data_IF_136216848311
#
_entry.id   IF_136216848311
#
_cell.length_a   1.000
_cell.length_b   1.000
_cell.length_c   1.000
_cell.angle_alpha   90.00
_cell.angle_beta   90.00
_cell.angle_gamma   90.00
#
_symmetry.space_group_name_H-M   'P 1'
#
loop_
_entity.id
_entity.type
_entity.pdbx_description
1 polymer ?
#
# COMPACT_ATOMS: atom_id res chain seq x y z
N UNK A 1 7.83 -34.01 2.08
CA UNK A 1 9.11 -33.38 0.62
C UNK A 1 8.63 -32.28 0.34
N UNK A 2 9.48 -31.42 -0.55
CA UNK A 2 9.33 -30.13 -1.16
C UNK A 2 7.67 -30.29 -2.03
N UNK A 3 7.52 -31.12 -2.90
CA UNK A 3 6.41 -31.69 -4.05
C UNK A 3 5.04 -31.55 -3.03
N UNK A 4 5.36 -32.54 -2.12
CA UNK A 4 4.72 -32.49 -1.22
C UNK A 4 3.81 -31.72 -0.75
N UNK A 5 5.07 -30.20 -0.08
CA UNK A 5 4.76 -28.67 0.71
C UNK A 5 3.65 -28.20 -0.82
N UNK A 6 4.39 -28.24 -1.91
CA UNK A 6 3.82 -27.31 -3.06
C UNK A 6 2.21 -27.65 -3.60
N UNK A 7 2.29 -28.90 -3.28
CA UNK A 7 1.37 -29.51 -3.64
C UNK A 7 -0.33 -29.50 -2.52
N UNK A 8 0.24 -29.63 -1.39
CA UNK A 8 -0.49 -28.94 -0.33
C UNK A 8 -1.09 -27.49 0.11
N UNK A 9 -0.05 -26.85 -0.49
CA UNK A 9 -0.59 -25.25 0.01
C UNK A 9 -1.24 -24.68 -1.51
N UNK A 10 -2.83 -24.18 -1.75
CA UNK A 10 -3.08 -24.12 -2.79
C UNK A 10 -2.89 -22.55 -3.10
N UNK A 11 -2.76 -21.93 -2.05
CA UNK A 11 -2.55 -20.15 -2.05
C UNK A 11 -1.43 -20.21 -2.80
N UNK A 12 -0.40 -20.72 -2.82
CA UNK A 12 1.00 -20.19 -3.20
C UNK A 12 1.39 -18.75 -4.10
N UNK A 13 0.43 -18.33 -5.11
CA UNK A 13 0.71 -17.04 -5.66
C UNK A 13 -0.05 -16.24 -4.55
N UNK A 14 -0.85 -16.57 -3.96
CA UNK A 14 -1.33 -15.49 -2.61
C UNK A 14 -0.39 -14.77 -2.12
N UNK A 15 0.19 -16.46 -1.43
CA UNK A 15 1.57 -15.75 -0.47
C UNK A 15 2.50 -15.25 -0.65
N UNK A 16 3.10 -15.34 -2.51
CA UNK A 16 3.99 -14.52 -3.45
C UNK A 16 3.66 -13.24 -3.39
N UNK A 17 2.40 -13.16 -3.51
CA UNK A 17 1.69 -11.68 -3.63
C UNK A 17 1.94 -10.48 -1.88
N UNK A 18 2.12 -11.28 -1.31
CA UNK A 18 2.02 -10.84 -0.03
C UNK A 18 3.31 -10.91 0.17
N UNK A 19 4.40 -11.26 -0.32
CA UNK A 19 5.86 -10.90 -0.42
C UNK A 19 6.15 -12.04 0.78
N UNK A 20 5.99 -13.00 0.69
CA UNK A 20 6.11 -14.32 2.04
C UNK A 20 7.57 -14.83 0.99
N UNK A 21 8.72 -14.70 1.78
CA UNK A 21 9.99 -15.00 1.09
C UNK A 21 10.71 -16.35 1.89
N UNK A 22 10.04 -16.40 2.84
CA UNK A 22 10.21 -17.99 3.52
C UNK A 22 9.29 -18.46 4.17
N UNK A 23 9.10 -19.97 4.26
CA UNK A 23 8.48 -21.09 4.54
C UNK A 23 8.73 -21.64 5.49
N UNK A 24 8.88 -21.88 7.40
CA UNK A 24 8.64 -22.30 8.02
C UNK A 24 8.02 -23.46 8.41
N UNK A 25 9.17 -24.86 8.36
CA UNK A 25 7.52 -26.38 8.20
C UNK A 25 7.73 -26.66 9.72
N UNK A 26 8.93 -26.71 10.51
CA UNK A 26 9.40 -26.74 12.01
C UNK A 26 10.53 -26.21 12.65
N UNK A 27 10.84 -26.79 13.64
CA UNK A 27 11.90 -25.70 14.28
C UNK A 27 13.18 -26.67 13.91
N UNK A 28 13.22 -27.32 13.52
CA UNK A 28 14.05 -28.73 13.01
C UNK A 28 14.59 -28.53 11.86
N UNK A 29 13.74 -28.01 11.17
CA UNK A 29 13.75 -28.00 9.61
C UNK A 29 14.36 -26.60 9.08
N UNK A 30 15.63 -26.55 8.34
CA UNK A 30 15.88 -25.40 7.65
C UNK A 30 14.87 -24.70 6.86
N UNK A 31 14.57 -23.58 7.05
CA UNK A 31 13.28 -22.18 6.32
C UNK A 31 13.73 -22.79 4.94
N UNK A 32 12.32 -22.81 3.91
CA UNK A 32 12.47 -22.90 2.40
C UNK A 32 11.96 -21.67 1.85
N UNK A 33 13.14 -20.98 0.89
CA UNK A 33 12.64 -19.99 -0.08
C UNK A 33 12.08 -19.97 -0.66
N UNK A 34 11.05 -18.97 -0.88
CA UNK A 34 10.20 -18.72 -1.57
C UNK A 34 10.82 -17.91 -2.90
N UNK A 35 11.22 -18.58 -3.85
CA UNK A 35 11.65 -17.59 -5.20
C UNK A 35 10.23 -17.24 -5.81
N UNK A 36 9.45 -17.48 -6.11
CA UNK A 36 8.13 -17.03 -6.75
C UNK A 36 7.27 -16.01 -6.18
N UNK A 37 8.27 -15.23 -4.92
CA UNK A 37 7.73 -13.76 -4.28
C UNK A 37 7.69 -12.42 -5.13
N UNK A 38 6.65 -11.84 -4.99
CA UNK A 38 6.72 -10.80 -5.97
C UNK A 38 7.50 -9.75 -5.77
N UNK A 39 8.00 -9.50 -4.78
CA UNK A 39 8.58 -8.40 -3.93
C UNK A 39 7.70 -7.79 -3.20
N UNK A 40 8.15 -6.00 -2.80
CA UNK A 40 7.83 -5.01 -2.45
C UNK A 40 6.34 -4.43 -3.49
N UNK A 41 6.92 -4.66 -4.81
CA UNK A 41 5.47 -4.05 -5.53
C UNK A 41 6.06 -4.35 -6.96
N UNK A 42 5.29 -4.78 -7.70
CA UNK A 42 5.44 -5.03 -8.97
C UNK A 42 4.22 -4.22 -10.08
N UNK A 43 4.42 -4.74 -11.62
CA UNK A 43 3.53 -3.83 -12.05
C UNK A 43 2.64 -5.12 -12.96
N UNK A 44 1.33 -4.91 -13.55
CA UNK A 44 0.57 -5.71 -13.37
C UNK A 44 -0.05 -5.25 -15.25
N UNK A 45 -0.34 -6.12 -16.00
CA UNK A 45 -0.44 -5.78 -17.43
C UNK A 45 -2.13 -5.76 -17.87
N UNK A 46 -3.22 -6.48 -16.73
CA UNK A 46 -4.67 -6.46 -17.05
C UNK A 46 -5.41 -6.20 -15.59
N UNK A 47 -6.30 -6.16 -15.57
CA UNK A 47 -7.38 -6.59 -14.75
C UNK A 47 -8.73 -6.91 -14.67
N UNK A 48 -9.10 -7.82 -14.10
CA UNK A 48 -10.62 -8.36 -14.20
C UNK A 48 -11.82 -7.80 -12.68
N UNK A 49 -12.46 -6.90 -13.47
CA UNK A 49 -13.51 -6.23 -12.56
C UNK A 49 -14.51 -7.22 -11.62
N UNK A 50 -14.91 -7.11 -10.50
CA UNK A 50 -15.03 -7.98 -9.67
C UNK A 50 -16.57 -6.82 -9.05
N UNK A 51 -17.93 -7.36 -8.99
CA UNK A 51 -18.51 -6.76 -8.89
C UNK A 51 -19.33 -6.41 -7.19
N UNK A 52 -18.72 -7.84 -6.79
CA UNK A 52 -19.34 -8.00 -4.80
C UNK A 52 -17.76 -8.65 -4.23
N UNK A 53 -17.95 -8.17 -3.24
CA UNK A 53 -16.36 -8.79 -2.06
C UNK A 53 -16.26 -10.02 -2.51
N UNK A 54 -17.05 -10.78 -2.60
CA UNK A 54 -17.33 -12.41 -2.27
C UNK A 54 -16.53 -12.62 -3.51
N UNK A 55 -17.43 -11.77 -4.98
CA UNK A 55 -16.31 -12.57 -6.18
C UNK A 55 -15.40 -12.13 -6.08
N UNK A 56 -14.71 -11.00 -5.72
CA UNK A 56 -13.11 -10.87 -5.70
C UNK A 56 -12.37 -11.74 -4.98
N UNK A 57 -12.61 -12.25 -4.08
CA UNK A 57 -11.90 -13.31 -3.34
C UNK A 57 -12.08 -14.60 -4.32
N UNK A 58 -13.07 -14.80 -4.86
CA UNK A 58 -13.39 -15.57 -5.62
C UNK A 58 -12.39 -15.84 -7.14
N UNK A 59 -12.30 -14.63 -7.60
CA UNK A 59 -11.41 -14.28 -8.76
C UNK A 59 -9.92 -14.56 -8.15
N UNK A 60 -9.36 -14.36 -7.11
CA UNK A 60 -7.76 -14.41 -6.86
C UNK A 60 -7.65 -15.76 -7.18
N UNK A 61 -7.99 -16.56 -6.44
CA UNK A 61 -7.57 -17.91 -6.71
C UNK A 61 -7.69 -18.59 -8.25
N UNK A 62 -8.36 -18.29 -9.50
CA UNK A 62 -8.57 -17.85 -10.89
C UNK A 62 -7.61 -17.32 -11.57
N UNK A 63 -7.04 -16.22 -11.32
CA UNK A 63 -6.38 -15.51 -11.84
C UNK A 63 -4.73 -15.46 -11.69
N UNK A 64 -4.13 -15.02 -12.95
CA UNK A 64 -2.48 -14.99 -12.09
C UNK A 64 -2.24 -13.46 -12.08
N UNK A 65 -2.10 -13.49 -10.67
CA UNK A 65 -2.00 -11.84 -9.47
C UNK A 65 -0.56 -11.79 -10.00
N UNK A 66 0.71 -11.98 -10.71
CA UNK A 66 1.57 -11.80 -11.14
C UNK A 66 1.63 -10.29 -12.70
N UNK A 67 0.48 -11.25 -13.03
CA UNK A 67 -0.18 -10.29 -14.20
C UNK A 67 -1.01 -9.77 -14.36
N UNK A 68 -2.30 -9.82 -13.59
CA UNK A 68 -3.65 -9.96 -13.58
C UNK A 68 -4.16 -9.29 -12.25
N UNK A 69 -4.87 -8.04 -12.16
CA UNK A 69 -5.43 -7.46 -10.85
C UNK A 69 -6.47 -7.65 -11.10
N UNK A 70 -7.50 -8.06 -9.33
CA UNK A 70 -8.70 -8.22 -9.60
C UNK A 70 -9.15 -6.76 -8.98
N UNK A 71 -10.29 -5.88 -9.41
CA UNK A 71 -10.47 -4.50 -8.72
C UNK A 71 -11.70 -4.63 -8.64
N UNK A 72 -12.15 -4.63 -7.48
CA UNK A 72 -13.78 -4.24 -6.76
C UNK A 72 -14.54 -3.07 -7.23
N UNK A 73 -15.79 -3.21 -7.39
CA UNK A 73 -16.68 -2.09 -8.34
C UNK A 73 -15.99 -0.88 -7.40
N UNK A 74 -16.12 -0.31 -5.97
CA UNK A 74 -15.48 0.58 -5.20
C UNK A 74 -14.94 1.32 -5.66
N UNK A 75 -14.26 0.86 -7.17
CA UNK A 75 -12.80 1.24 -7.71
C UNK A 75 -13.04 1.66 -9.21
N UNK A 76 -14.27 1.91 -9.39
CA UNK A 76 -14.52 2.68 -11.29
C UNK A 76 -13.51 3.32 -11.67
N UNK A 77 -13.43 4.26 -11.17
CA UNK A 77 -12.50 5.59 -11.80
C UNK A 77 -11.36 4.71 -11.57
N UNK A 78 -10.83 3.90 -10.87
CA UNK A 78 -9.42 3.37 -11.12
C UNK A 78 -9.40 2.59 -12.19
N UNK A 79 -10.68 1.57 -12.53
CA UNK A 79 -10.58 0.87 -13.33
C UNK A 79 -10.35 1.49 -15.21
N UNK A 80 -11.03 2.92 -14.76
CA UNK A 80 -11.17 3.60 -16.45
C UNK A 80 -9.71 4.05 -16.29
N UNK A 81 -9.23 4.43 -15.49
CA UNK A 81 -7.54 5.15 -15.74
C UNK A 81 -6.56 4.08 -16.29
N UNK A 82 -6.65 2.31 -16.08
CA UNK A 82 -6.50 1.49 -16.03
C UNK A 82 -6.58 0.79 -17.64
N UNK A 83 -8.10 0.98 -17.54
CA UNK A 83 -8.42 0.84 -19.09
C UNK A 83 -7.78 1.93 -20.00
N UNK A 84 -7.75 2.91 -19.87
CA UNK A 84 -6.68 4.49 -20.76
C UNK A 84 -5.08 4.10 -21.06
N UNK A 85 -4.68 3.71 -19.79
CA UNK A 85 -3.10 3.06 -19.51
C UNK A 85 -2.99 1.91 -21.02
N UNK A 86 -3.86 0.76 -20.48
CA UNK A 86 -4.03 -0.35 -21.68
C UNK A 86 -4.18 0.11 -23.30
N UNK A 87 -5.14 0.71 -23.72
CA UNK A 87 -5.36 1.40 -24.75
C UNK A 87 -4.51 2.23 -25.63
N UNK A 88 -3.00 2.50 -24.75
CA UNK A 88 -2.84 4.10 -25.51
C UNK A 88 -3.32 4.90 -25.46
N UNK A 89 -3.54 5.70 -24.99
CA UNK A 89 -4.67 6.53 -25.02
C UNK A 89 -5.22 7.06 -26.38
N UNK A 90 -6.10 6.03 -27.06
CA UNK A 90 -6.73 6.32 -28.23
C UNK A 90 -8.23 6.13 -27.79
N UNK A 91 -8.71 7.49 -28.28
CA UNK A 91 -10.09 7.84 -27.74
C UNK A 91 -11.17 6.32 -28.41
N UNK A 92 -10.82 5.33 -28.79
CA UNK A 92 -11.33 4.46 -29.64
C UNK A 92 -12.34 3.55 -28.74
N UNK A 93 -13.46 3.11 -28.29
CA UNK A 93 -14.73 2.62 -28.21
C UNK A 93 -14.41 1.37 -27.22
N UNK A 94 -15.11 1.40 -26.10
CA UNK A 94 -14.08 0.14 -25.31
C UNK A 94 -14.85 -1.10 -25.60
N UNK A 95 -15.38 -1.63 -26.48
CA UNK A 95 -16.12 -2.82 -26.57
C UNK A 95 -16.12 -3.95 -27.54
N UNK A 96 -14.59 -4.41 -27.66
CA UNK A 96 -13.98 -5.24 -28.25
C UNK A 96 -12.41 -6.10 -27.75
N UNK A 97 -13.19 -7.17 -26.75
CA UNK A 97 -12.23 -7.73 -26.00
C UNK A 97 -11.71 -8.91 -26.44
N UNK A 98 -10.92 -8.28 -27.65
CA UNK A 98 -10.30 -9.56 -28.36
C UNK A 98 -9.06 -9.49 -29.09
N UNK A 99 -8.53 -8.98 -28.86
CA UNK A 99 -6.98 -8.98 -29.19
C UNK A 99 -5.93 -8.29 -28.09
N UNK A 100 -5.19 -9.84 -27.96
CA UNK A 100 -4.10 -9.83 -27.36
C UNK A 100 -2.94 -8.46 -27.73
N UNK A 101 -2.36 -7.20 -27.18
CA UNK A 101 -1.62 -6.55 -26.98
C UNK A 101 -0.59 -6.99 -26.28
N UNK A 102 0.56 -7.20 -27.13
CA UNK A 102 1.61 -7.24 -26.80
C UNK A 102 2.40 -6.40 -26.61
N UNK A 103 2.54 -5.87 -26.32
CA UNK A 103 3.51 -4.74 -25.57
C UNK A 103 5.26 -4.89 -26.08
N UNK A 104 5.67 -4.59 -26.91
CA UNK A 104 7.21 -5.10 -26.91
C UNK A 104 8.12 -3.55 -26.50
N UNK A 105 8.11 -4.40 -24.98
CA UNK A 105 9.32 -2.82 -24.73
C UNK A 105 10.53 -3.67 -24.71
N UNK A 106 11.48 -2.41 -25.22
CA UNK A 106 13.14 -3.29 -25.12
C UNK A 106 13.75 -2.72 -23.51
N UNK A 107 13.02 -1.97 -22.92
CA UNK A 107 13.06 -1.97 -21.52
C UNK A 107 12.72 -2.35 -20.73
N UNK A 108 12.88 -3.19 -19.76
CA UNK A 108 12.48 -3.94 -18.94
C UNK A 108 11.53 -2.87 -18.05
N UNK A 109 10.33 -2.77 -17.58
CA UNK A 109 9.79 -1.82 -16.21
C UNK A 109 10.38 -2.24 -14.94
N UNK A 110 10.23 -1.73 -14.37
CA UNK A 110 11.09 -2.22 -12.89
C UNK A 110 10.35 -1.39 -11.96
N UNK A 111 10.06 -1.63 -11.13
CA UNK A 111 9.80 -1.13 -9.52
C UNK A 111 10.72 -1.44 -8.13
N UNK A 112 11.14 -0.88 -7.19
CA UNK A 112 11.91 -1.19 -6.61
C UNK A 112 11.22 -0.23 -5.13
N UNK A 113 11.59 -0.94 -4.07
CA UNK A 113 11.41 -0.30 -2.48
C UNK A 113 12.77 0.22 -2.49
N UNK A 114 13.08 1.23 -2.43
CA UNK A 114 13.95 2.03 -2.16
C UNK A 114 14.52 2.23 -0.52
N UNK A 115 13.27 2.91 -0.08
CA UNK A 115 13.50 2.98 1.84
C UNK A 115 11.77 2.43 2.47
N UNK A 116 12.06 1.66 3.32
CA UNK A 116 11.20 1.50 4.38
C UNK A 116 11.40 2.42 5.87
N UNK A 117 10.37 2.59 6.48
CA UNK A 117 10.00 3.41 7.44
C UNK A 117 8.49 2.82 8.47
N UNK A 118 8.37 2.76 8.82
CA UNK A 118 6.90 2.55 10.02
C UNK A 118 6.08 3.24 9.30
N UNK A 119 6.04 4.91 9.15
CA UNK A 119 5.31 5.90 8.67
C UNK A 119 5.73 6.24 7.09
N UNK A 120 6.62 5.60 6.22
CA UNK A 120 6.97 6.03 5.19
C UNK A 120 7.27 5.11 4.61
N UNK A 121 7.19 4.73 3.10
CA UNK A 121 7.69 4.06 2.37
C UNK A 121 7.81 4.88 0.66
N UNK A 122 9.32 4.50 0.45
CA UNK A 122 9.78 4.60 -0.69
C UNK A 122 10.05 3.90 -1.74
N UNK A 123 10.12 4.13 -3.22
CA UNK A 123 9.83 3.19 -4.42
C UNK A 123 10.26 4.04 -5.26
N UNK A 124 11.07 3.62 -6.26
CA UNK A 124 11.91 4.00 -7.76
C UNK A 124 11.07 3.56 -8.84
N UNK A 125 10.70 3.93 -9.54
CA UNK A 125 10.70 2.69 -10.70
C UNK A 125 10.87 3.27 -12.27
N UNK A 126 10.70 2.59 -13.22
CA UNK A 126 11.47 3.28 -14.69
C UNK A 126 10.35 2.37 -15.36
N UNK A 127 8.93 2.90 -16.46
CA UNK A 127 7.93 2.42 -16.54
C UNK A 127 8.17 2.72 -18.42
N UNK A 128 8.28 1.71 -19.17
CA UNK A 128 8.11 2.21 -20.94
C UNK A 128 7.06 2.63 -21.20
N UNK A 129 6.00 2.87 -20.66
CA UNK A 129 4.51 3.44 -20.81
C UNK A 129 3.71 3.69 -19.31
N UNK A 130 2.70 3.79 -19.10
CA UNK A 130 2.26 4.18 -18.27
C UNK A 130 1.59 3.00 -17.56
N UNK A 131 1.59 2.98 -16.54
CA UNK A 131 1.27 0.98 -16.19
C UNK A 131 0.60 1.69 -14.58
N UNK A 132 -0.04 0.26 -14.24
CA UNK A 132 -0.53 -0.07 -12.76
C UNK A 132 0.51 -0.72 -12.10
N UNK A 133 0.82 -0.58 -10.78
CA UNK A 133 1.43 -0.94 -9.72
C UNK A 133 0.71 -1.42 -8.92
N UNK A 134 0.59 -3.08 -8.24
CA UNK A 134 0.35 -3.06 -7.03
C UNK A 134 1.82 -3.28 -5.85
N UNK A 135 1.50 -2.72 -4.61
CA UNK A 135 2.20 -2.60 -3.78
C UNK A 135 1.64 -4.03 -2.77
N UNK A 136 2.78 -4.54 -2.24
CA UNK A 136 2.82 -5.63 -1.01
C UNK A 136 2.74 -4.85 0.29
N UNK A 137 1.36 -4.25 -0.01
CA UNK A 137 1.04 -3.50 1.32
C UNK A 137 -0.58 -3.45 1.44
N UNK A 138 -1.24 -3.41 2.52
CA UNK A 138 -2.33 -3.50 2.71
C UNK A 138 -2.79 -1.97 2.51
N UNK A 139 -4.27 -2.32 1.75
CA UNK A 139 -4.91 -0.93 1.20
C UNK A 139 -5.63 -0.24 2.85
N UNK A 140 -5.56 0.86 3.33
CA UNK A 140 -5.90 1.69 4.36
C UNK A 140 -6.13 2.53 3.91
N UNK A 141 -7.40 3.15 3.84
CA UNK A 141 -7.63 4.92 3.16
C UNK A 141 -7.51 5.70 4.11
N UNK A 142 -7.74 5.44 5.32
CA UNK A 142 -7.57 6.65 6.75
C UNK A 142 -6.03 6.46 7.23
N UNK A 143 -5.36 7.55 6.56
CA UNK A 143 -4.29 8.51 6.55
C UNK A 143 -2.91 8.35 5.84
N UNK A 144 -3.20 7.15 4.99
CA UNK A 144 -1.72 7.26 3.86
C UNK A 144 -2.35 7.67 2.59
N UNK A 145 -0.99 8.70 2.25
CA UNK A 145 -1.06 9.58 0.97
C UNK A 145 -0.32 8.97 0.43
N UNK A 146 0.06 9.29 -1.06
CA UNK A 146 1.03 8.95 -2.31
C UNK A 146 1.12 10.16 -3.29
N UNK A 147 2.64 10.69 -3.26
CA UNK A 147 2.86 11.15 -4.16
C UNK A 147 3.98 10.72 -5.46
N UNK A 148 4.07 11.01 -6.50
CA UNK A 148 4.74 10.80 -7.64
C UNK A 148 5.56 11.65 -8.39
N UNK A 149 7.23 12.25 -7.33
CA UNK A 149 7.81 13.44 -8.22
C UNK A 149 7.25 14.60 -7.41
N UNK A 150 6.67 14.32 -6.08
CA UNK A 150 5.99 15.24 -5.26
C UNK A 150 4.61 15.78 -5.81
N UNK A 151 4.08 15.15 -6.95
CA UNK A 151 2.59 15.16 -7.22
C UNK A 151 1.61 14.38 -6.87
N UNK A 152 0.36 14.67 -6.15
CA UNK A 152 -0.36 13.99 -5.57
C UNK A 152 -0.72 12.56 -6.76
N UNK A 153 -1.03 11.15 -5.64
CA UNK A 153 -1.19 9.96 -6.25
C UNK A 153 -2.09 9.45 -5.65
N UNK A 154 -3.05 9.07 -6.23
CA UNK A 154 -4.31 8.44 -5.81
C UNK A 154 -3.88 6.57 -5.51
N UNK A 155 -4.42 6.10 -4.53
CA UNK A 155 -4.06 4.93 -4.24
C UNK A 155 -5.48 4.29 -4.45
N UNK A 156 -5.59 2.94 -4.76
CA UNK A 156 -6.39 2.49 -4.63
C UNK A 156 -6.75 0.83 -4.20
N UNK A 157 -7.58 0.02 -3.86
CA UNK A 157 -7.30 -1.47 -3.49
C UNK A 157 -7.96 -2.16 -5.03
N UNK A 158 -6.40 -3.46 -4.84
CA UNK A 158 -6.58 -4.03 -5.74
C UNK A 158 -6.26 -5.84 -5.46
N UNK A 159 -6.66 -6.60 -5.76
CA UNK A 159 -6.64 -8.09 -4.88
C UNK A 159 -7.05 -7.86 -3.71
N UNK A 160 -7.81 -7.81 -3.21
CA UNK A 160 -9.11 -7.69 -2.06
C UNK A 160 -8.05 -6.81 -0.89
N UNK A 161 -6.86 -7.22 -0.42
CA UNK A 161 -5.98 -6.25 0.15
C UNK A 161 -4.87 -5.31 -0.21
N UNK A 162 -4.30 -5.03 -1.24
CA UNK A 162 -3.18 -4.73 -1.65
C UNK A 162 -3.48 -3.00 -2.15
N UNK A 163 -2.48 -2.28 -1.72
CA UNK A 163 -2.80 -0.91 -2.66
C UNK A 163 -2.29 -1.46 -4.18
N UNK A 164 -2.83 -0.40 -4.73
CA UNK A 164 -2.53 0.06 -6.16
C UNK A 164 -2.38 1.38 -6.38
N UNK A 165 -1.70 1.55 -7.66
CA UNK A 165 -1.57 3.01 -8.53
C UNK A 165 -1.51 3.17 -9.56
N UNK A 166 -2.30 3.72 -10.44
CA UNK A 166 -1.95 4.06 -11.58
C UNK A 166 -0.50 5.22 -12.20
N UNK A 167 0.42 4.60 -12.92
CA UNK A 167 1.51 5.51 -12.71
C UNK A 167 2.31 5.79 -14.33
N UNK A 168 2.54 7.22 -14.48
CA UNK A 168 3.28 7.77 -15.64
C UNK A 168 4.47 6.48 -16.27
N UNK A 169 4.33 6.76 -17.87
CA UNK A 169 5.38 6.45 -18.14
C UNK A 169 6.71 7.57 -17.54
N UNK A 170 7.98 6.81 -17.85
CA UNK A 170 9.05 7.48 -17.40
C UNK A 170 10.00 6.91 -16.21
N UNK A 171 10.82 7.46 -15.35
CA UNK A 171 11.63 7.66 -14.14
C UNK A 171 11.12 8.19 -13.37
N UNK A 172 10.74 7.53 -12.01
CA UNK A 172 9.98 8.69 -11.03
C UNK A 172 10.35 7.82 -9.57
N UNK A 173 10.04 8.78 -8.79
CA UNK A 173 10.02 8.76 -7.29
C UNK A 173 8.54 8.41 -6.92
N UNK A 174 8.30 7.03 -6.17
CA UNK A 174 7.35 7.43 -4.95
C UNK A 174 7.06 7.43 -3.53
N UNK A 175 6.56 8.55 -3.13
CA UNK A 175 6.75 8.33 -1.34
C UNK A 175 5.04 8.23 -1.00
N UNK A 176 5.02 7.13 -0.15
CA UNK A 176 3.80 6.61 0.61
C UNK A 176 4.29 7.43 1.93
N UNK A 177 3.16 8.21 3.04
CA UNK A 177 3.58 8.36 4.15
C UNK A 177 2.24 7.88 4.60
N UNK A 178 2.49 7.95 5.98
CA UNK A 178 1.31 8.17 7.30
C UNK A 178 1.32 9.07 8.08
N UNK A 179 0.28 10.02 7.92
CA UNK A 179 -0.62 11.11 8.19
C UNK A 179 -1.87 10.81 8.66
N UNK A 180 -2.38 10.26 9.85
CA UNK A 180 -3.29 9.66 10.14
C UNK A 180 -3.93 11.28 10.93
N UNK A 181 -4.79 12.40 10.53
CA UNK A 181 -5.38 13.58 10.70
C UNK A 181 -5.92 13.27 12.42
N UNK A 182 -6.44 12.24 12.64
CA UNK A 182 -7.27 11.74 13.74
C UNK A 182 -6.29 11.80 14.77
N UNK A 183 -4.99 10.88 14.98
CA UNK A 183 -3.99 10.87 15.63
C UNK A 183 -3.38 12.28 15.68
N UNK A 184 -2.69 13.48 14.72
CA UNK A 184 -2.31 14.53 14.83
C UNK A 184 -3.12 14.86 15.62
N UNK A 185 -4.44 15.97 15.58
CA UNK A 185 -5.69 16.50 16.51
C UNK A 185 -5.02 15.99 17.36
N UNK A 186 -5.29 14.67 18.09
CA UNK A 186 -5.62 13.92 19.18
C UNK A 186 -4.47 14.28 19.78
N UNK A 187 -3.03 13.85 19.45
CA UNK A 187 -1.73 14.03 20.03
C UNK A 187 -1.46 15.86 20.08
N UNK A 188 -1.75 16.66 19.33
CA UNK A 188 -1.79 18.12 19.86
C UNK A 188 -2.98 18.65 20.76
N UNK A 189 -3.89 18.09 21.10
CA UNK A 189 -4.76 18.78 22.07
C UNK A 189 -4.52 17.76 23.31
N UNK A 190 -3.77 16.47 23.27
CA UNK A 190 -3.50 15.89 24.69
C UNK A 190 -1.97 16.51 25.36
N UNK A 191 -1.12 16.98 23.62
CA UNK A 191 -0.17 18.13 24.64
C UNK A 191 -0.42 19.27 24.98
N UNK A 192 -1.47 20.02 24.08
CA UNK A 192 -2.10 21.12 24.98
C UNK A 192 -2.74 20.56 26.39
N UNK A 193 -3.39 19.98 27.11
CA UNK A 193 -3.86 19.70 28.00
C UNK A 193 -3.16 19.34 28.66
N UNK A 194 -2.15 18.59 28.40
CA UNK A 194 -1.04 18.26 29.52
C UNK A 194 -0.04 19.40 30.06
N UNK A 195 -0.36 20.56 29.20
CA UNK A 195 0.55 21.80 29.55
C UNK A 195 0.01 22.41 30.20
N UNK A 196 -1.29 22.72 30.44
CA UNK A 196 -2.34 22.81 30.78
C UNK A 196 -2.55 22.89 32.67
N UNK A 197 -2.51 21.56 32.55
CA UNK A 197 -2.29 21.16 33.73
C UNK A 197 -1.19 21.00 34.69
N UNK A 198 -0.08 20.93 33.37
CA UNK A 198 1.31 21.18 34.84
C UNK A 198 1.39 22.66 35.19
N UNK A 199 1.04 23.60 34.28
CA UNK A 199 0.88 24.88 34.75
C UNK A 199 0.17 25.59 36.01
N UNK A 200 -1.21 24.93 36.31
CA UNK A 200 -2.23 24.81 36.89
C UNK A 200 -1.70 24.10 38.34
N UNK A 201 -0.63 23.35 38.48
CA UNK A 201 0.26 22.45 39.11
C UNK A 201 1.15 23.45 39.52
N UNK A 202 2.29 23.52 38.84
CA UNK A 202 3.28 25.17 39.50
C UNK A 202 2.31 25.86 40.26
N UNK A 203 1.34 26.85 39.45
CA UNK A 203 0.90 27.90 40.02
C UNK A 203 -0.22 27.94 41.53
N UNK A 204 -0.19 26.21 41.34
CA UNK A 204 -1.17 26.03 42.71
C UNK A 204 0.37 25.70 44.02
N UNK A 205 1.14 24.94 43.72
CA UNK A 205 2.54 24.65 44.74
C UNK A 205 2.99 25.93 44.85
N UNK A 206 3.03 27.02 43.77
CA UNK A 206 3.90 28.25 44.39
C UNK A 206 2.71 29.09 45.13
N UNK A 207 1.27 29.16 44.93
CA UNK A 207 0.27 29.29 45.68
C UNK A 207 0.40 29.35 47.48
N UNK A 208 0.74 28.08 47.59
CA UNK A 208 0.75 27.01 48.65
C UNK A 208 2.35 27.89 49.28
N UNK A 209 3.12 27.93 48.43
CA UNK A 209 4.47 28.42 48.94
C UNK A 209 4.77 30.23 49.57
N UNK A 210 3.57 31.14 48.97
CA UNK A 210 3.72 31.96 49.58
C UNK A 210 2.50 32.08 50.69
N UNK A 211 1.56 31.40 50.52
CA UNK A 211 0.83 31.68 51.78
C UNK A 211 1.45 31.21 53.23
N UNK A 212 2.15 30.00 52.79
CA UNK A 212 3.02 29.18 53.84
C UNK A 212 3.97 30.94 54.21
N UNK A 213 4.24 31.87 53.62
CA UNK A 213 5.76 32.55 54.11
C UNK A 213 4.90 33.60 54.62
N UNK A 214 3.50 33.94 54.61
CA UNK A 214 2.51 34.80 55.41
C UNK A 214 2.69 34.16 56.54
N UNK A 215 2.41 33.06 56.61
CA UNK A 215 1.97 32.56 58.50
C UNK A 215 3.28 32.49 58.69
N UNK A 216 4.05 32.24 58.76
CA UNK A 216 5.30 32.45 59.53
C UNK A 216 5.94 33.80 60.27
N UNK A 217 5.49 34.57 59.70
CA UNK A 217 6.10 36.35 59.68
C UNK A 217 4.87 37.01 61.03
N UNK A 218 4.03 36.17 61.47
CA UNK A 218 3.59 36.36 62.39
C UNK A 218 4.23 35.87 63.87
#
# INVERSE_FOLDING_TARGET
TIEEFQSGIRNIPVLSALNTKYFILGAEMPPIENLGAFGPAWFVDSFVPAGTPDEEIALIDSVDLRHTAVIGSDFAEAREGFAKISSGGSDEDPLDVSEEISVSGTAKDVIQMTSYAPNELRYHYSASAARTAIFSEIYYPDGWTATVDGAPLDLFRADWIFRAANLPAGEHDIVMRYEPNVYIVAEKASRASSLTLFILLVLSLAGIAFSRKESTAF
#
